data_IF_495869764230
#
_entry.id   IF_495869764230
#
_cell.length_a   1.000
_cell.length_b   1.000
_cell.length_c   1.000
_cell.angle_alpha   90.00
_cell.angle_beta   90.00
_cell.angle_gamma   90.00
#
_symmetry.space_group_name_H-M   'P 1'
#
loop_
_entity.id
_entity.type
_entity.pdbx_description
1 polymer ?
#
# COMPACT_ATOMS: atom_id res chain seq x y z
N UNK A 1 -13.84 -11.65 -5.56
CA UNK A 1 -14.03 -9.80 -5.47
C UNK A 1 -12.53 -10.08 -3.80
N UNK A 2 -11.46 -9.48 -4.18
CA UNK A 2 -10.58 -8.92 -3.07
C UNK A 2 -11.70 -8.19 -2.35
N UNK A 3 -11.53 -8.84 -0.70
CA UNK A 3 -11.81 -7.84 0.31
C UNK A 3 -11.27 -7.24 1.14
N UNK A 4 -10.84 -5.67 1.20
CA UNK A 4 -10.01 -5.51 2.22
C UNK A 4 -10.74 -5.14 3.53
N UNK A 5 -10.43 -5.60 4.62
CA UNK A 5 -11.31 -5.53 5.76
C UNK A 5 -10.76 -4.72 6.49
N UNK A 6 -9.51 -4.20 6.49
CA UNK A 6 -8.89 -2.89 7.17
C UNK A 6 -9.22 -1.81 6.56
N UNK A 7 -9.09 -0.90 7.33
CA UNK A 7 -9.38 1.07 6.45
C UNK A 7 -8.11 0.95 5.46
N UNK A 8 -8.57 1.16 4.30
CA UNK A 8 -7.36 1.54 3.30
C UNK A 8 -6.73 2.90 3.23
N UNK A 9 -5.82 3.50 3.30
CA UNK A 9 -5.10 4.99 3.10
C UNK A 9 -4.42 4.86 2.06
N UNK A 10 -4.33 5.71 1.14
CA UNK A 10 -3.51 5.98 0.06
C UNK A 10 -2.61 7.18 0.62
N UNK A 11 -1.60 6.83 0.53
CA UNK A 11 -0.74 8.11 0.66
C UNK A 11 0.28 8.16 -0.69
N UNK A 12 1.18 9.30 -0.74
CA UNK A 12 2.16 9.97 -1.58
C UNK A 12 3.37 10.08 -1.06
N UNK A 13 3.61 10.09 0.30
CA UNK A 13 5.20 10.00 0.92
C UNK A 13 5.03 9.85 2.46
N UNK A 14 6.51 10.21 2.92
CA UNK A 14 6.20 9.65 4.48
C UNK A 14 5.71 10.32 5.57
N UNK A 15 5.24 11.39 4.98
CA UNK A 15 4.40 12.42 6.02
C UNK A 15 2.66 11.20 6.16
N UNK A 16 2.37 10.49 4.95
CA UNK A 16 1.01 10.30 5.38
C UNK A 16 1.12 8.97 5.80
N UNK A 17 2.17 8.06 5.94
CA UNK A 17 2.22 6.81 6.63
C UNK A 17 2.72 7.15 8.01
N UNK A 18 3.44 8.39 8.25
CA UNK A 18 3.55 8.67 9.66
C UNK A 18 1.80 9.39 10.37
N UNK A 19 1.28 10.06 9.56
CA UNK A 19 -0.34 9.96 9.81
C UNK A 19 -0.90 8.91 10.48
N UNK A 20 -0.86 8.19 9.03
CA UNK A 20 -1.88 7.00 9.34
C UNK A 20 -1.26 5.95 10.51
N UNK A 21 -0.12 5.83 10.99
CA UNK A 21 0.65 5.05 11.85
C UNK A 21 0.23 5.76 13.49
N UNK A 22 -0.04 7.51 13.41
CA UNK A 22 -0.63 7.87 15.05
C UNK A 22 -1.86 7.77 14.99
N UNK A 23 -2.81 8.09 14.13
CA UNK A 23 -4.11 7.84 14.22
C UNK A 23 -4.82 6.21 14.33
N UNK A 24 -4.34 5.86 13.38
CA UNK A 24 -4.67 4.44 13.82
C UNK A 24 -4.26 3.73 15.24
N UNK A 25 -3.12 3.78 15.31
CA UNK A 25 -2.06 3.49 16.14
C UNK A 25 -1.93 1.57 16.60
N UNK A 26 -2.67 0.62 17.23
CA UNK A 26 -2.54 -0.38 16.99
C UNK A 26 -3.46 -1.08 16.11
N UNK A 27 -4.76 -0.18 15.40
CA UNK A 27 -5.81 -0.87 14.96
C UNK A 27 -5.15 -0.97 13.76
N UNK A 28 -5.38 -2.68 12.77
CA UNK A 28 -4.59 -2.74 11.51
C UNK A 28 -5.23 -1.72 10.62
N UNK A 29 -4.30 -1.72 9.68
CA UNK A 29 -5.23 -1.09 8.31
C UNK A 29 -4.17 -1.44 7.02
N UNK A 30 -4.18 -0.29 5.82
CA UNK A 30 -3.16 -0.92 4.79
C UNK A 30 -3.13 0.31 4.12
N UNK A 31 -1.68 0.56 4.07
CA UNK A 31 -0.76 1.71 3.35
C UNK A 31 -0.84 1.32 1.76
N UNK A 32 -1.34 1.67 1.49
CA UNK A 32 -1.62 1.73 -0.23
C UNK A 32 -0.73 2.93 -0.98
N UNK A 33 0.24 2.32 -2.12
CA UNK A 33 0.59 3.29 -2.70
C UNK A 33 -0.24 4.16 -3.91
N UNK A 34 0.56 5.40 -4.71
CA UNK A 34 0.02 6.41 -5.41
C UNK A 34 -0.75 5.43 -6.73
N UNK A 35 -1.41 5.32 -7.90
CA UNK A 35 -1.65 4.62 -8.67
C UNK A 35 -0.37 4.89 -9.17
N UNK A 36 -0.13 3.42 -10.08
CA UNK A 36 1.05 2.91 -10.92
C UNK A 36 2.43 3.52 -10.51
N UNK A 37 2.55 3.45 -8.85
CA UNK A 37 3.67 4.00 -8.46
C UNK A 37 4.92 3.36 -9.11
N UNK A 38 4.63 2.32 -9.08
CA UNK A 38 5.91 1.17 -9.75
C UNK A 38 6.19 1.63 -10.78
N UNK A 39 5.45 2.02 -11.58
CA UNK A 39 6.18 2.58 -13.04
C UNK A 39 6.53 3.93 -12.60
N UNK A 40 6.05 4.55 -11.99
CA UNK A 40 6.40 6.46 -11.92
C UNK A 40 7.73 6.62 -10.69
N UNK A 41 7.82 6.04 -9.48
CA UNK A 41 8.78 5.87 -8.62
C UNK A 41 9.81 4.67 -8.53
N UNK A 42 8.95 3.12 -9.16
CA UNK A 42 10.02 2.25 -8.50
C UNK A 42 9.50 1.87 -7.94
N UNK A 43 9.51 0.14 -7.49
CA UNK A 43 9.08 -0.59 -6.46
C UNK A 43 9.85 -0.27 -4.76
N UNK A 44 11.42 -0.06 -4.86
CA UNK A 44 12.20 0.28 -4.02
C UNK A 44 11.69 1.43 -3.00
N UNK A 45 11.60 2.82 -4.14
CA UNK A 45 10.80 3.80 -3.44
C UNK A 45 9.85 3.53 -2.52
N UNK A 46 8.54 2.57 -2.52
CA UNK A 46 8.02 2.29 -1.85
C UNK A 46 8.21 1.78 -0.14
N UNK A 47 9.18 0.36 -0.68
CA UNK A 47 10.08 -0.18 0.29
C UNK A 47 10.81 0.44 1.15
N UNK A 48 11.34 1.19 1.17
CA UNK A 48 12.38 2.48 1.88
C UNK A 48 11.44 2.97 2.40
N UNK A 49 9.88 3.65 2.07
CA UNK A 49 9.35 4.63 2.59
C UNK A 49 8.58 3.67 3.90
N UNK A 50 7.96 1.94 3.19
CA UNK A 50 7.43 1.26 4.62
C UNK A 50 8.71 1.22 5.05
N UNK A 51 10.01 0.69 5.18
CA UNK A 51 10.96 0.42 6.08
C UNK A 51 10.86 1.59 6.94
N UNK A 52 10.89 2.83 6.73
CA UNK A 52 11.62 4.18 7.87
C UNK A 52 10.25 4.08 8.52
N UNK A 53 8.81 3.62 7.79
CA UNK A 53 7.42 3.67 8.81
C UNK A 53 7.86 2.48 9.80
N UNK A 54 8.44 1.80 9.43
CA UNK A 54 8.34 0.33 10.48
C UNK A 54 9.26 0.16 11.30
N UNK A 55 10.08 1.31 10.82
CA UNK A 55 10.99 1.55 12.16
C UNK A 55 10.79 2.70 13.11
N UNK A 56 10.01 3.92 12.46
CA UNK A 56 9.97 5.10 13.29
C UNK A 56 8.62 4.46 14.33
N UNK A 57 7.73 3.94 14.04
CA UNK A 57 6.29 2.88 14.26
C UNK A 57 6.54 1.47 14.45
N UNK A 58 7.50 0.89 15.57
CA UNK A 58 6.98 -0.84 15.63
C UNK A 58 6.08 -1.40 15.95
N UNK A 59 4.88 -0.33 16.65
CA UNK A 59 4.00 -1.16 17.15
C UNK A 59 2.52 -1.31 16.25
N UNK A 60 2.71 -0.38 15.02
CA UNK A 60 1.95 0.31 14.31
C UNK A 60 1.86 -1.84 13.62
N UNK A 61 0.31 -1.77 13.04
CA UNK A 61 0.23 -2.63 12.54
C UNK A 61 -0.26 -2.90 10.91
N UNK A 62 0.44 -2.56 9.89
CA UNK A 62 0.06 -2.29 8.47
C UNK A 62 0.52 -3.08 8.07
N UNK A 63 -0.36 -3.42 6.70
CA UNK A 63 -0.02 -4.03 5.80
C UNK A 63 0.26 -3.25 4.19
N UNK A 64 1.65 -3.06 3.38
CA UNK A 64 1.56 -2.48 2.45
C UNK A 64 1.70 -2.76 1.15
N UNK A 65 0.68 -1.82 0.46
CA UNK A 65 0.84 -2.77 -1.18
C UNK A 65 1.14 -1.67 -2.10
N UNK A 66 1.70 -1.74 -3.00
CA UNK A 66 2.29 -1.07 -4.38
C UNK A 66 1.63 -1.74 -5.51
N UNK A 67 1.03 -0.61 -5.73
CA UNK A 67 0.29 0.02 -7.44
C UNK A 67 1.36 -0.44 -8.42
N UNK A 68 1.28 -1.84 -8.86
CA UNK A 68 2.28 -2.36 -10.30
C UNK A 68 1.33 -2.26 -11.40
N UNK A 69 0.22 -1.74 -11.52
CA UNK A 69 -0.58 -1.17 -12.89
C UNK A 69 1.20 -1.04 -13.82
N UNK A 70 0.44 -0.83 -14.95
CA UNK A 70 1.10 -0.69 -16.28
C UNK A 70 3.24 -1.10 -16.12
N UNK A 71 3.19 -1.48 -15.00
CA UNK A 71 4.90 -2.20 -14.94
C UNK A 71 5.12 -3.43 -14.03
N UNK A 72 4.68 -4.42 -14.89
CA UNK A 72 4.99 -6.07 -14.22
C UNK A 72 6.58 -6.38 -13.72
N UNK A 73 7.76 -5.51 -14.08
CA UNK A 73 8.62 -5.69 -13.34
C UNK A 73 8.83 -5.14 -11.78
N UNK A 74 8.08 -4.15 -11.67
CA UNK A 74 7.57 -3.79 -10.73
C UNK A 74 7.25 -4.49 -9.54
N UNK A 75 6.04 -5.42 -9.99
CA UNK A 75 5.77 -6.35 -9.17
C UNK A 75 6.32 -7.28 -8.56
N UNK A 76 7.37 -8.18 -10.10
CA UNK A 76 8.46 -9.02 -9.63
C UNK A 76 9.67 -8.32 -8.56
N UNK A 77 9.89 -6.87 -8.77
CA UNK A 77 10.74 -6.70 -7.81
C UNK A 77 10.54 -6.27 -6.08
N UNK A 78 8.96 -5.91 -5.72
CA UNK A 78 8.10 -5.81 -4.89
C UNK A 78 8.17 -7.42 -4.22
N UNK A 79 7.97 -8.66 -5.28
CA UNK A 79 8.05 -9.56 -4.81
C UNK A 79 9.13 -10.31 -3.64
N UNK A 80 10.29 -9.45 -4.48
CA UNK A 80 11.89 -10.13 -4.30
C UNK A 80 12.40 -9.25 -2.83
N UNK A 81 11.99 -8.05 -2.66
CA UNK A 81 11.93 -6.72 -1.81
C UNK A 81 11.45 -7.72 -1.05
N UNK A 82 9.77 -8.27 -0.74
CA UNK A 82 9.17 -8.77 0.41
C UNK A 82 8.12 -8.13 0.81
N UNK A 83 7.55 -7.01 0.11
CA UNK A 83 6.28 -6.06 0.14
C UNK A 83 5.00 -6.85 0.36
N UNK A 84 4.36 -6.73 1.66
CA UNK A 84 3.20 -7.55 1.65
C UNK A 84 1.95 -7.79 0.64
N UNK A 85 2.26 -6.88 -0.43
CA UNK A 85 1.14 -6.68 -1.69
C UNK A 85 1.52 -6.13 -2.79
N UNK A 86 0.93 -6.59 -3.96
CA UNK A 86 0.91 -6.18 -5.26
C UNK A 86 -0.08 -5.69 -6.05
N UNK A 87 -0.63 -4.80 -6.93
CA UNK A 87 -1.55 -4.77 -7.77
C UNK A 87 -0.63 -4.98 -8.77
N UNK A 88 -1.44 -5.55 -9.89
CA UNK A 88 -1.39 -5.88 -11.71
C UNK A 88 -2.19 -5.85 -12.13
N UNK A 89 -2.16 -5.49 -13.48
CA UNK A 89 -3.20 -5.49 -14.39
C UNK A 89 -3.35 -6.85 -14.74
N UNK A 90 -5.19 -6.84 -15.12
CA UNK A 90 -5.42 -7.98 -15.01
C UNK A 90 -4.61 -8.75 -17.01
N UNK A 91 -3.52 -9.67 -16.28
CA UNK A 91 -2.92 -10.64 -17.57
C UNK A 91 -3.78 -11.77 -17.70
N UNK A 92 -3.27 -12.71 -18.92
CA UNK A 92 -3.82 -13.88 -19.11
C UNK A 92 -3.83 -15.10 -17.99
N UNK A 93 -4.75 -15.82 -17.46
CA UNK A 93 -5.50 -16.34 -16.47
C UNK A 93 -3.83 -17.55 -15.94
N UNK A 94 -3.09 -17.68 -16.18
CA UNK A 94 -1.85 -18.54 -16.19
C UNK A 94 -1.04 -17.59 -15.46
N UNK A 95 -0.88 -16.45 -16.41
CA UNK A 95 0.71 -15.32 -15.35
C UNK A 95 -0.08 -15.15 -14.64
N UNK A 96 -1.49 -14.61 -14.33
CA UNK A 96 -1.88 -14.13 -12.87
C UNK A 96 -1.46 -15.27 -11.94
N UNK A 97 -2.10 -16.20 -12.15
CA UNK A 97 -1.68 -17.72 -11.23
C UNK A 97 -0.12 -17.60 -11.23
N UNK A 98 0.65 -18.18 -11.90
CA UNK A 98 2.04 -18.10 -11.48
C UNK A 98 2.52 -16.79 -10.28
N UNK A 99 2.51 -15.49 -10.86
CA UNK A 99 2.59 -14.49 -10.12
C UNK A 99 2.04 -14.85 -8.54
N UNK A 100 0.64 -15.27 -8.33
CA UNK A 100 0.03 -15.24 -7.07
C UNK A 100 0.85 -16.81 -6.05
N UNK A 101 1.33 -17.71 -7.22
CA UNK A 101 2.03 -18.73 -6.76
C UNK A 101 3.51 -18.13 -6.05
N UNK A 102 3.92 -17.51 -6.87
CA UNK A 102 5.43 -16.44 -6.37
C UNK A 102 4.86 -15.81 -5.28
N UNK A 103 4.19 -15.15 -5.34
CA UNK A 103 3.44 -14.14 -3.86
C UNK A 103 3.04 -15.62 -2.73
N UNK A 104 2.38 -16.54 -2.91
CA UNK A 104 2.35 -16.72 -1.81
C UNK A 104 3.45 -17.61 -1.05
N UNK A 105 4.45 -17.98 -2.12
CA UNK A 105 6.10 -18.29 -1.58
C UNK A 105 6.71 -17.74 -0.92
N UNK A 106 6.52 -16.14 -1.14
CA UNK A 106 7.31 -14.90 -0.66
C UNK A 106 6.49 -14.11 0.42
N UNK A 107 5.07 -14.28 0.87
CA UNK A 107 4.36 -13.66 1.75
C UNK A 107 3.63 -12.36 1.18
N UNK A 108 3.50 -12.35 -0.19
CA UNK A 108 3.01 -11.03 -1.28
C UNK A 108 1.92 -11.13 -1.45
N UNK A 109 0.73 -10.74 -1.26
CA UNK A 109 -1.10 -11.08 -2.05
C UNK A 109 -0.99 -10.51 -3.73
N UNK A 110 -0.97 -11.09 -4.59
CA UNK A 110 -1.20 -10.27 -5.68
C UNK A 110 -2.60 -10.04 -5.82
N UNK A 111 -2.82 -8.67 -6.21
CA UNK A 111 -4.15 -7.92 -6.62
C UNK A 111 -4.40 -8.15 -8.16
N UNK A 112 -5.54 -8.17 -8.47
CA UNK A 112 -5.56 -7.58 -9.89
C UNK A 112 -6.58 -6.38 -10.31
N UNK A 113 -6.75 -5.74 -9.29
CA UNK A 113 -7.60 -4.55 -9.69
C UNK A 113 -7.57 -3.77 -7.57
N UNK A 114 -7.44 -2.35 -7.57
CA UNK A 114 -7.11 -1.88 -7.01
C UNK A 114 -8.68 -2.06 -5.49
N UNK A 115 -9.04 -1.68 -4.78
CA UNK A 115 -10.27 -1.80 -3.59
C UNK A 115 -11.10 -0.39 -4.58
N UNK A 116 -12.51 -0.55 -4.39
CA UNK A 116 -12.68 0.93 -4.65
C UNK A 116 -12.81 1.92 -4.26
N UNK A 117 -12.91 2.76 -5.29
CA UNK A 117 -12.54 4.17 -4.77
C UNK A 117 -12.92 4.76 -3.20
N UNK A 118 -14.08 4.60 -3.08
CA UNK A 118 -14.94 4.72 -1.61
C UNK A 118 -14.64 3.86 -0.28
N UNK A 119 -14.10 2.73 -0.98
CA UNK A 119 -13.07 2.11 0.19
C UNK A 119 -11.74 2.57 0.79
N UNK A 120 -11.48 3.90 0.29
CA UNK A 120 -9.89 4.53 -0.34
C UNK A 120 -10.15 5.25 0.65
N UNK A 121 -9.25 5.89 1.99
CA UNK A 121 -9.07 6.98 2.14
C UNK A 121 -7.66 7.70 1.50
N UNK A 122 -7.92 9.00 0.87
CA UNK A 122 -6.86 9.61 0.00
C UNK A 122 -6.43 10.83 0.97
N UNK A 123 -5.36 10.64 1.49
CA UNK A 123 -4.31 11.07 2.25
C UNK A 123 -4.13 12.40 2.21
N UNK A 124 -4.19 13.40 0.89
CA UNK A 124 -3.46 14.43 0.12
C UNK A 124 -2.16 15.01 1.11
N UNK A 125 -1.61 13.97 1.47
CA UNK A 125 -0.23 13.97 2.06
C UNK A 125 1.26 15.43 1.36
N UNK A 126 0.65 15.29 -0.04
CA UNK A 126 1.51 16.16 -0.63
C UNK A 126 0.93 17.44 -0.32
N UNK A 127 0.21 18.06 -0.49
CA UNK A 127 -0.28 19.39 -0.05
C UNK A 127 -0.73 19.82 1.87
N UNK A 128 -1.09 18.59 2.55
CA UNK A 128 -1.67 19.15 3.84
C UNK A 128 -0.89 18.76 4.41
N UNK A 129 -0.52 20.16 6.03
CA UNK A 129 0.50 19.48 6.86
C UNK A 129 0.06 18.30 7.89
N UNK A 130 0.82 17.88 8.51
CA UNK A 130 0.88 16.84 9.40
C UNK A 130 -0.51 17.37 10.46
N UNK A 131 -0.76 18.37 11.01
CA UNK A 131 -1.80 18.36 11.82
C UNK A 131 -2.67 18.04 11.18
N UNK A 132 -3.25 18.36 10.30
CA UNK A 132 -4.45 18.21 9.16
C UNK A 132 -4.50 16.97 8.67
N UNK A 133 -3.42 16.91 8.44
CA UNK A 133 -3.91 14.94 7.95
C UNK A 133 -4.57 14.17 9.49
N UNK A 134 -3.70 14.06 10.15
CA UNK A 134 -4.20 13.48 11.60
C UNK A 134 -5.65 13.56 11.63
N UNK A 135 -6.24 15.12 11.98
CA UNK A 135 -7.16 15.51 11.90
C UNK A 135 -8.20 15.00 11.11
N UNK A 136 -7.75 14.56 10.15
CA UNK A 136 -8.99 14.49 9.09
C UNK A 136 -9.21 12.67 8.64
N UNK A 137 -8.17 12.20 9.19
CA UNK A 137 -8.16 10.77 8.96
C UNK A 137 -8.83 10.38 10.57
N UNK A 138 -8.35 10.69 11.53
CA UNK A 138 -9.22 10.45 12.86
C UNK A 138 -11.00 11.03 12.31
N UNK A 139 -11.60 11.99 11.95
CA UNK A 139 -12.39 12.69 11.62
C UNK A 139 -13.48 11.07 10.68
N UNK A 140 -12.39 10.65 9.61
CA UNK A 140 -13.21 9.66 8.78
C UNK A 140 -13.60 8.26 9.16
N UNK A 141 -12.55 8.18 10.17
CA UNK A 141 -12.63 6.64 10.67
C UNK A 141 -13.02 6.38 11.83
N UNK A 142 -13.16 7.49 12.88
CA UNK A 142 -14.15 7.41 14.21
C UNK A 142 -15.48 7.43 14.41
#
# INVERSE_FOLDING_TARGET
MTVFHDPVIRIRGIKGARSACRVLADRPFVLLSPEHAAQINGAQWFADLVGLTRDEFPTATFRAILDCRGRMSGALAALEIGLDGVIIDPTGDKQTENLRDMGRQRGCQVFTAPPPSDAIYEMEDHRLPDHELDRRLGASLG
#
